data_IF_213681392467
#
_entry.id   IF_213681392467
#
_cell.length_a   1.000
_cell.length_b   1.000
_cell.length_c   1.000
_cell.angle_alpha   90.00
_cell.angle_beta   90.00
_cell.angle_gamma   90.00
#
_symmetry.space_group_name_H-M   'P 1'
#
loop_
_entity.id
_entity.type
_entity.pdbx_description
1 polymer ?
#
# COMPACT_ATOMS: atom_id res chain seq x y z
N UNK A 1 -8.57 17.65 -20.69
CA UNK A 1 -7.55 18.47 -20.16
C UNK A 1 -7.40 18.82 -18.34
N UNK A 2 -6.67 18.68 -18.06
CA UNK A 2 -6.62 18.76 -16.06
C UNK A 2 -6.21 19.85 -15.99
N UNK A 3 -5.99 20.03 -14.56
CA UNK A 3 -5.54 21.92 -13.95
C UNK A 3 -4.02 21.56 -14.22
N UNK A 4 -3.27 21.01 -13.58
CA UNK A 4 -1.53 20.68 -14.31
C UNK A 4 -1.13 19.59 -14.29
N UNK A 5 0.01 19.55 -14.73
CA UNK A 5 0.88 17.78 -14.80
C UNK A 5 1.39 17.41 -13.12
N UNK A 6 2.46 17.03 -13.32
CA UNK A 6 3.37 16.93 -11.92
C UNK A 6 3.62 18.49 -11.24
N UNK A 7 3.96 18.94 -11.74
CA UNK A 7 4.64 20.52 -11.67
C UNK A 7 3.33 21.67 -12.11
N UNK A 8 3.49 22.70 -11.64
CA UNK A 8 2.31 23.57 -12.52
C UNK A 8 2.49 24.33 -13.32
N UNK A 9 3.84 24.58 -13.81
CA UNK A 9 4.36 24.97 -15.01
C UNK A 9 3.79 24.00 -16.21
N UNK A 10 3.51 22.53 -16.08
CA UNK A 10 3.73 21.81 -17.26
C UNK A 10 1.94 21.58 -17.19
N UNK A 11 0.89 21.71 -19.03
CA UNK A 11 0.25 21.03 -19.10
C UNK A 11 0.16 19.46 -19.29
N UNK A 12 -1.52 19.25 -18.89
CA UNK A 12 -1.42 17.60 -18.89
C UNK A 12 -3.06 17.26 -19.06
N UNK A 13 -3.50 16.14 -19.34
CA UNK A 13 -4.69 15.64 -19.78
C UNK A 13 -4.79 14.00 -19.42
N UNK A 14 -6.11 14.16 -19.27
CA UNK A 14 -6.17 12.57 -18.71
C UNK A 14 -7.07 11.99 -20.44
N UNK A 15 -6.21 11.08 -20.81
CA UNK A 15 -6.98 10.24 -22.01
C UNK A 15 -7.45 8.59 -21.37
N UNK A 16 -8.93 8.28 -21.72
CA UNK A 16 -9.34 7.31 -21.16
C UNK A 16 -9.59 6.17 -22.38
N UNK A 17 -9.27 4.78 -22.20
CA UNK A 17 -8.80 4.13 -23.30
C UNK A 17 -10.38 3.87 -24.05
N UNK A 18 -10.41 3.99 -24.93
CA UNK A 18 -11.99 3.56 -25.43
C UNK A 18 -12.23 1.92 -25.62
N UNK A 19 -11.38 1.03 -25.27
CA UNK A 19 -11.48 -0.57 -25.48
C UNK A 19 -11.37 -1.47 -24.31
N UNK A 20 -10.70 -0.93 -23.70
CA UNK A 20 -9.97 -1.19 -22.08
C UNK A 20 -10.88 -0.79 -20.64
N UNK A 21 -11.65 -1.27 -20.16
CA UNK A 21 -12.35 -0.80 -18.88
C UNK A 21 -10.92 -0.42 -17.56
N UNK A 22 -11.38 -0.14 -16.74
CA UNK A 22 -10.83 0.81 -15.77
C UNK A 22 -11.50 1.28 -14.81
N UNK A 23 -11.31 1.01 -13.80
CA UNK A 23 -11.41 1.97 -12.42
C UNK A 23 -11.69 3.56 -12.27
N UNK A 24 -10.50 4.11 -13.10
CA UNK A 24 -10.38 5.67 -12.90
C UNK A 24 -10.81 6.52 -14.16
N UNK A 25 -11.65 5.41 -14.88
CA UNK A 25 -12.43 5.67 -16.05
C UNK A 25 -13.93 5.81 -15.92
N UNK A 26 -14.44 5.34 -14.28
CA UNK A 26 -15.95 5.11 -14.48
C UNK A 26 -15.92 6.09 -12.74
N UNK A 27 -14.79 6.90 -12.29
CA UNK A 27 -15.08 7.84 -11.29
C UNK A 27 -16.38 8.83 -11.54
N UNK A 28 -16.99 8.88 -10.98
CA UNK A 28 -17.54 10.35 -10.35
C UNK A 28 -17.17 11.34 -9.41
N UNK A 29 -17.18 12.44 -9.56
CA UNK A 29 -16.43 13.56 -8.43
C UNK A 29 -18.08 13.63 -7.88
N UNK A 30 -18.24 14.18 -6.89
CA UNK A 30 -19.22 13.98 -6.41
C UNK A 30 -19.23 15.63 -5.47
N UNK A 31 -17.94 16.05 -5.59
CA UNK A 31 -17.78 17.28 -4.58
C UNK A 31 -16.02 17.82 -4.20
N UNK A 32 -15.93 18.90 -4.42
CA UNK A 32 -14.56 19.70 -4.58
C UNK A 32 -14.08 20.04 -5.98
N UNK A 33 -12.73 20.56 -5.86
CA UNK A 33 -11.89 21.36 -7.30
C UNK A 33 -11.92 19.86 -7.81
N UNK A 34 -11.29 20.52 -9.02
CA UNK A 34 -10.78 19.76 -10.35
C UNK A 34 -10.01 19.23 -9.97
N UNK A 35 -9.84 17.68 -10.66
CA UNK A 35 -8.29 16.93 -10.20
C UNK A 35 -7.47 17.27 -11.16
N UNK A 36 -6.24 17.04 -10.36
CA UNK A 36 -4.83 17.02 -10.78
C UNK A 36 -4.43 16.06 -11.55
N UNK A 37 -3.15 16.07 -12.36
CA UNK A 37 -2.46 14.70 -12.74
C UNK A 37 -2.04 13.71 -11.68
N UNK A 38 -1.13 14.63 -10.13
CA UNK A 38 -1.06 13.85 -9.33
C UNK A 38 -2.15 13.56 -8.40
N UNK A 39 -3.44 13.94 -8.50
CA UNK A 39 -4.56 13.61 -8.35
C UNK A 39 -5.17 12.35 -8.57
N UNK A 40 -4.83 11.99 -9.54
CA UNK A 40 -5.40 10.73 -10.59
C UNK A 40 -4.41 9.59 -10.25
N UNK A 41 -3.38 9.71 -10.47
CA UNK A 41 -1.97 8.84 -9.86
C UNK A 41 -2.08 8.46 -8.90
N UNK A 42 -2.44 9.28 -7.64
CA UNK A 42 -1.99 8.45 -6.40
C UNK A 42 -3.13 8.32 -5.98
N UNK A 43 -4.85 8.45 -6.44
CA UNK A 43 -6.17 7.85 -6.64
C UNK A 43 -6.01 6.28 -6.93
N UNK A 44 -5.45 6.50 -8.17
CA UNK A 44 -5.22 5.12 -8.90
C UNK A 44 -4.71 4.14 -8.12
N UNK A 45 -3.45 4.69 -7.50
CA UNK A 45 -2.40 3.15 -6.74
C UNK A 45 -3.77 3.51 -5.03
N UNK A 46 -3.75 3.81 -4.62
CA UNK A 46 -4.66 3.71 -3.73
C UNK A 46 -6.03 3.19 -3.61
N UNK A 47 -6.85 3.37 -5.04
CA UNK A 47 -7.73 1.98 -5.09
C UNK A 47 -7.28 0.83 -5.88
N UNK A 48 -6.06 0.50 -6.41
CA UNK A 48 -5.89 -0.68 -6.63
C UNK A 48 -5.42 -1.89 -5.34
N UNK A 49 -4.25 -0.63 -4.48
CA UNK A 49 -4.26 -0.97 -3.05
C UNK A 49 -5.28 -1.60 -2.01
N UNK A 50 -7.03 -1.15 -2.06
CA UNK A 50 -7.63 -1.20 -1.45
C UNK A 50 -8.56 -2.83 -1.85
N UNK A 51 -8.33 -2.79 -3.38
CA UNK A 51 -8.60 -3.56 -4.41
C UNK A 51 -8.26 -5.21 -4.04
N UNK A 52 -7.05 -4.91 -3.15
CA UNK A 52 -6.53 -6.46 -3.18
C UNK A 52 -6.78 -7.35 -2.22
N UNK A 53 -8.01 -6.36 -1.35
CA UNK A 53 -8.57 -7.40 -0.04
C UNK A 53 -10.23 -7.53 -0.04
N UNK A 54 -10.51 -8.60 0.08
CA UNK A 54 -12.03 -9.00 0.22
C UNK A 54 -12.69 -8.50 1.06
N UNK A 55 -12.13 -8.45 2.61
CA UNK A 55 -12.35 -7.67 3.66
C UNK A 55 -12.46 -5.71 3.86
N UNK A 56 -13.45 -5.60 4.53
CA UNK A 56 -13.21 -3.43 4.82
C UNK A 56 -11.42 -3.31 4.79
N UNK A 57 -11.22 -2.50 3.99
CA UNK A 57 -9.48 -1.88 4.15
C UNK A 57 -9.72 -0.47 3.70
N UNK A 58 -8.83 0.39 4.42
CA UNK A 58 -8.58 1.65 3.82
C UNK A 58 -7.07 1.71 3.47
N UNK A 59 -6.80 2.56 2.61
CA UNK A 59 -5.75 3.06 2.09
C UNK A 59 -5.37 4.59 2.45
N UNK A 60 -4.16 5.06 2.80
CA UNK A 60 -3.83 6.28 3.02
C UNK A 60 -2.50 6.12 2.08
N UNK A 61 -2.24 6.98 1.22
CA UNK A 61 -1.82 7.80 0.18
C UNK A 61 -0.94 8.91 0.35
N UNK A 62 0.35 8.75 -0.22
CA UNK A 62 1.03 10.35 -0.53
C UNK A 62 2.08 10.11 -1.03
N UNK A 63 2.41 11.01 -2.33
CA UNK A 63 3.82 10.83 -3.47
C UNK A 63 3.27 9.45 -4.16
N UNK A 64 2.40 8.52 -4.15
CA UNK A 64 2.41 7.55 -4.93
C UNK A 64 2.69 6.31 -4.28
N UNK A 65 2.91 6.90 -2.91
CA UNK A 65 3.35 5.97 -1.99
C UNK A 65 2.16 5.44 -1.04
N UNK A 66 2.42 4.41 -0.54
CA UNK A 66 0.82 4.27 1.09
C UNK A 66 1.53 4.09 2.58
N UNK A 67 0.83 5.36 2.91
CA UNK A 67 1.48 5.48 4.15
C UNK A 67 0.44 5.30 5.44
N UNK A 68 -0.49 4.28 5.35
CA UNK A 68 -1.19 3.57 5.68
C UNK A 68 -2.14 2.55 5.27
N UNK A 69 -1.69 1.29 5.46
CA UNK A 69 -2.96 0.44 5.00
C UNK A 69 -3.29 -0.35 6.24
N UNK A 70 -4.63 -0.61 6.19
CA UNK A 70 -5.25 -1.05 7.30
C UNK A 70 -6.31 -1.77 6.95
N UNK A 71 -6.88 -3.43 7.63
CA UNK A 71 -8.16 -4.37 7.51
C UNK A 71 -8.59 -4.15 8.60
N UNK A 72 -10.17 -4.42 8.88
CA UNK A 72 -10.66 -4.57 10.12
C UNK A 72 -11.91 -5.31 9.74
N UNK A 73 -12.88 -5.87 10.37
CA UNK A 73 -14.61 -6.00 10.40
C UNK A 73 -15.34 -4.97 9.88
N UNK A 74 -14.55 -3.88 10.47
CA UNK A 74 -15.62 -2.35 9.94
C UNK A 74 -14.66 -1.58 9.01
N UNK A 75 -15.80 -0.74 8.14
CA UNK A 75 -14.64 0.64 7.01
C UNK A 75 -13.99 1.84 8.16
N UNK A 76 -15.13 1.75 8.96
CA UNK A 76 -14.98 2.85 10.41
C UNK A 76 -13.13 2.38 10.89
N UNK A 77 -13.59 0.97 11.78
CA UNK A 77 -12.26 0.47 12.02
C UNK A 77 -10.73 0.62 11.13
N UNK A 78 -11.40 0.08 9.91
CA UNK A 78 -9.92 -0.17 8.92
C UNK A 78 -9.77 1.40 8.27
N UNK A 79 -10.36 2.60 8.95
CA UNK A 79 -9.95 3.91 8.29
C UNK A 79 -9.07 4.17 9.59
N UNK A 80 -9.49 3.79 11.06
CA UNK A 80 -8.94 4.56 11.92
C UNK A 80 -7.73 3.85 12.26
N UNK A 81 -7.42 2.82 11.97
CA UNK A 81 -6.05 1.76 11.85
C UNK A 81 -5.51 2.50 10.46
N UNK A 82 -5.65 2.87 9.48
CA UNK A 82 -4.90 3.40 8.45
C UNK A 82 -4.86 4.66 8.87
N UNK A 83 -5.15 5.52 8.99
CA UNK A 83 -4.54 6.61 9.40
C UNK A 83 -4.01 6.56 11.36
N UNK A 84 -3.94 5.60 11.64
CA UNK A 84 -2.88 5.43 12.60
C UNK A 84 -1.56 4.97 12.47
N UNK A 85 -1.38 4.46 11.08
CA UNK A 85 -0.25 3.44 10.84
C UNK A 85 0.88 5.14 10.80
N UNK A 86 0.44 6.18 10.20
CA UNK A 86 1.26 7.44 9.78
C UNK A 86 0.29 8.80 9.98
N UNK A 87 -0.35 9.39 11.23
CA UNK A 87 -0.79 10.37 11.26
C UNK A 87 -0.08 11.54 10.87
N UNK A 88 0.69 11.94 10.62
CA UNK A 88 1.57 12.86 10.28
C UNK A 88 1.67 13.12 8.55
N UNK A 89 1.86 11.99 7.41
CA UNK A 89 2.50 11.31 6.60
C UNK A 89 1.04 11.30 5.53
N UNK A 90 -0.09 11.34 6.59
CA UNK A 90 -1.76 10.92 5.52
C UNK A 90 -2.33 12.56 5.74
N UNK A 91 -1.56 13.29 6.45
CA UNK A 91 -1.96 15.03 6.12
C UNK A 91 -1.86 14.97 4.81
N UNK A 92 -2.82 15.95 4.22
CA UNK A 92 -2.71 16.43 2.56
C UNK A 92 -2.73 15.36 1.67
N UNK A 93 -2.91 13.70 1.97
CA UNK A 93 -2.81 12.66 1.29
C UNK A 93 -4.26 12.65 0.79
N UNK A 94 -4.70 11.17 0.03
CA UNK A 94 -5.75 10.88 -0.49
C UNK A 94 -5.89 9.24 0.03
N UNK A 95 -7.36 9.19 0.73
CA UNK A 95 -7.97 7.93 1.28
C UNK A 95 -8.72 7.02 0.33
N UNK A 96 -8.19 5.96 0.13
CA UNK A 96 -9.12 5.22 -0.67
C UNK A 96 -9.94 4.39 0.83
N UNK A 97 -10.91 3.97 0.08
CA UNK A 97 -11.57 2.54 1.05
C UNK A 97 -12.78 1.95 0.28
N UNK A 98 -12.70 0.37 0.07
CA UNK A 98 -13.23 -0.53 -0.69
C UNK A 98 -14.59 -0.70 -0.14
N UNK A 99 -15.64 -0.36 1.08
CA UNK A 99 -16.49 -0.25 1.43
C UNK A 99 -17.24 1.07 1.44
N UNK A 100 -18.45 1.41 1.03
CA UNK A 100 -19.94 2.41 1.24
C UNK A 100 -19.00 2.75 2.51
N UNK A 101 -19.01 4.29 2.91
CA UNK A 101 -18.79 5.43 3.55
C UNK A 101 -19.47 5.85 4.40
N UNK A 102 -20.08 5.44 5.64
CA UNK A 102 -21.24 6.15 6.55
C UNK A 102 -21.01 7.17 7.36
N UNK A 103 -21.75 7.79 8.52
CA UNK A 103 -21.41 8.94 8.82
C UNK A 103 -20.47 8.87 9.98
N UNK A 104 -20.16 7.86 10.85
CA UNK A 104 -19.01 7.63 11.34
C UNK A 104 -17.71 8.41 10.58
N UNK A 105 -17.56 7.08 9.71
CA UNK A 105 -16.43 7.41 9.03
C UNK A 105 -16.28 8.91 8.35
N UNK A 106 -17.10 8.99 7.69
CA UNK A 106 -17.12 10.71 7.07
C UNK A 106 -17.00 11.91 8.25
N UNK A 107 -17.12 11.35 9.46
CA UNK A 107 -16.77 12.18 10.87
C UNK A 107 -15.46 12.52 10.98
N UNK A 108 -14.77 10.75 10.89
CA UNK A 108 -13.11 11.09 11.35
C UNK A 108 -12.39 11.80 9.92
N UNK A 109 -12.62 11.40 8.90
CA UNK A 109 -12.03 12.09 7.77
C UNK A 109 -12.14 13.46 7.92
N UNK A 110 -13.32 14.01 8.25
CA UNK A 110 -13.06 15.57 7.89
C UNK A 110 -12.22 15.70 9.14
N UNK A 111 -11.91 15.01 9.96
CA UNK A 111 -10.76 15.67 10.98
C UNK A 111 -9.62 16.52 10.77
N UNK A 112 -9.21 15.59 9.42
CA UNK A 112 -7.90 16.19 8.75
C UNK A 112 -7.96 16.72 7.75
N UNK A 113 -7.19 17.40 7.30
CA UNK A 113 -7.21 17.87 5.68
C UNK A 113 -6.49 16.99 5.04
N UNK A 114 -7.90 16.13 4.00
CA UNK A 114 -7.14 15.59 2.80
C UNK A 114 -7.76 16.65 1.51
N UNK A 115 -7.15 15.82 0.71
CA UNK A 115 -7.17 16.20 -0.76
C UNK A 115 -8.53 15.28 -1.90
N UNK A 116 -8.44 14.25 -1.27
CA UNK A 116 -9.40 13.15 -1.63
C UNK A 116 -9.39 11.73 -1.48
N UNK A 117 -11.05 11.76 -1.06
CA UNK A 117 -11.54 10.36 -0.23
C UNK A 117 -12.34 9.35 -1.51
N UNK A 118 -11.65 8.18 -1.79
CA UNK A 118 -12.48 7.59 -2.90
C UNK A 118 -12.64 6.67 -2.43
N UNK A 119 -14.26 6.16 -2.39
CA UNK A 119 -14.84 4.92 -2.15
C UNK A 119 -16.06 4.47 -2.94
N UNK A 120 -16.84 3.03 -2.83
CA UNK A 120 -17.65 2.71 -3.90
C UNK A 120 -18.92 3.28 -3.40
N UNK A 121 -19.58 4.24 -2.71
CA UNK A 121 -20.14 4.54 -2.22
C UNK A 121 -20.10 5.43 -0.92
N UNK A 122 -21.58 6.39 -0.70
CA UNK A 122 -21.20 7.05 0.59
C UNK A 122 -23.16 7.35 0.76
N UNK A 123 -23.22 7.17 2.20
CA UNK A 123 -24.08 7.43 2.81
C UNK A 123 -24.75 8.94 2.28
N UNK A 124 -26.33 9.40 2.08
CA UNK A 124 -26.58 11.29 2.53
C UNK A 124 -25.91 11.68 3.31
N UNK A 125 -25.89 11.16 4.02
CA UNK A 125 -25.17 12.30 5.75
C UNK A 125 -23.97 12.01 5.85
N UNK A 126 -23.54 10.85 5.02
CA UNK A 126 -22.14 10.88 4.84
C UNK A 126 -21.13 12.24 3.58
N UNK A 127 -22.08 12.02 2.58
CA UNK A 127 -21.89 13.27 1.84
C UNK A 127 -21.85 13.98 2.47
N UNK A 128 -22.89 14.69 2.88
CA UNK A 128 -23.26 16.07 3.69
C UNK A 128 -22.14 16.66 4.24
N UNK A 129 -21.56 15.61 5.20
CA UNK A 129 -20.11 15.86 5.97
C UNK A 129 -19.24 16.28 5.08
N UNK A 130 -18.80 15.43 4.15
CA UNK A 130 -17.83 16.11 3.45
C UNK A 130 -17.89 17.09 2.49
N UNK A 131 -19.12 17.56 2.02
CA UNK A 131 -19.05 18.29 0.92
C UNK A 131 -19.15 19.61 2.06
N UNK A 132 -19.04 19.76 3.40
CA UNK A 132 -18.96 20.78 4.17
C UNK A 132 -17.54 21.34 4.10
N UNK A 133 -16.44 20.45 3.63
CA UNK A 133 -14.87 20.87 3.04
C UNK A 133 -14.94 21.29 1.73
N UNK A 134 -15.25 21.87 1.05
CA UNK A 134 -15.16 22.65 -0.62
C UNK A 134 -14.88 22.11 -1.20
N UNK A 135 -12.73 22.62 -0.65
CA UNK A 135 -11.80 21.93 -1.30
C UNK A 135 -11.69 20.00 -1.76
N UNK A 136 -12.25 19.04 -0.91
CA UNK A 136 -11.84 17.78 -0.67
C UNK A 136 -12.85 17.29 -1.75
N UNK A 137 -12.12 16.48 -2.58
CA UNK A 137 -12.49 15.77 -3.79
C UNK A 137 -12.87 14.19 -2.95
N UNK A 138 -14.67 14.22 -3.34
CA UNK A 138 -15.30 13.03 -2.96
C UNK A 138 -15.34 12.65 -4.04
N UNK A 139 -15.05 11.16 -4.42
CA UNK A 139 -15.05 10.38 -5.52
C UNK A 139 -15.74 9.12 -5.43
N UNK A 140 -16.61 8.79 -6.08
CA UNK A 140 -17.72 7.61 -5.83
C UNK A 140 -16.85 6.89 -7.35
N UNK A 141 -16.66 5.45 -6.81
CA UNK A 141 -16.00 4.42 -7.84
C UNK A 141 -16.17 2.90 -7.34
N UNK A 142 -17.29 2.53 -8.74
CA UNK A 142 -17.98 1.19 -8.58
C UNK A 142 -17.73 0.28 -9.22
N UNK A 143 -16.50 0.39 -9.49
CA UNK A 143 -15.32 -0.43 -10.00
C UNK A 143 -14.69 -1.26 -9.32
N UNK A 144 -14.51 -2.37 -8.67
CA UNK A 144 -14.31 -2.54 -7.16
C UNK A 144 -12.47 -3.17 -7.24
N UNK A 145 -12.08 -3.66 -9.09
CA UNK A 145 -10.64 -3.91 -9.50
C UNK A 145 -10.24 -3.44 -10.42
N UNK A 146 -8.60 -3.40 -10.52
CA UNK A 146 -8.59 -2.80 -11.62
C UNK A 146 -8.02 -3.84 -12.65
N UNK A 147 -9.10 -3.55 -14.10
CA UNK A 147 -8.99 -4.24 -15.31
C UNK A 147 -8.17 -4.07 -16.23
N UNK A 148 -7.46 -3.48 -16.39
CA UNK A 148 -6.20 -3.20 -16.85
C UNK A 148 -5.82 -4.18 -17.72
N UNK A 149 -4.95 -4.79 -18.69
CA UNK A 149 -4.85 -5.85 -19.30
C UNK A 149 -2.89 -5.78 -19.17
N UNK A 150 -2.51 -4.19 -19.69
CA UNK A 150 -1.44 -3.88 -19.63
C UNK A 150 -0.92 -2.44 -18.82
N UNK A 151 0.35 -2.59 -18.86
CA UNK A 151 0.92 -1.44 -17.66
C UNK A 151 1.78 -0.82 -19.22
N UNK A 152 2.15 1.07 -18.97
CA UNK A 152 2.74 1.20 -20.14
C UNK A 152 3.96 2.18 -19.07
N UNK A 153 5.05 2.22 -19.49
CA UNK A 153 5.97 3.30 -19.41
C UNK A 153 6.45 3.96 -20.42
N UNK A 154 6.31 5.11 -20.41
CA UNK A 154 6.91 6.06 -21.01
C UNK A 154 8.30 6.04 -21.09
N UNK A 155 9.11 5.73 -22.12
CA UNK A 155 10.36 6.34 -22.18
C UNK A 155 11.02 7.67 -23.45
N UNK A 156 11.81 7.61 -23.77
CA UNK A 156 12.30 8.66 -24.79
C UNK A 156 11.88 8.30 -26.35
N UNK A 157 11.14 8.41 -26.87
CA UNK A 157 11.07 8.27 -28.29
C UNK A 157 10.12 7.36 -28.39
N UNK A 158 9.85 6.22 -27.25
CA UNK A 158 8.75 5.22 -26.96
C UNK A 158 8.06 5.18 -26.26
N UNK A 159 7.16 3.74 -25.90
CA UNK A 159 6.59 3.02 -24.82
C UNK A 159 6.89 1.53 -24.70
N UNK A 160 7.71 1.69 -23.07
CA UNK A 160 7.00 -0.18 -22.91
C UNK A 160 6.09 -0.16 -22.38
N UNK A 161 5.91 -1.34 -22.59
CA UNK A 161 4.69 -2.13 -22.52
C UNK A 161 4.81 -3.82 -21.79
N UNK A 162 3.91 -3.98 -20.56
CA UNK A 162 3.85 -5.09 -20.01
C UNK A 162 2.66 -5.44 -19.10
N UNK A 163 2.66 -6.62 -19.46
CA UNK A 163 1.11 -7.86 -18.72
C UNK A 163 0.82 -6.52 -17.14
N UNK A 164 0.04 -6.38 -16.86
CA UNK A 164 -0.22 -6.50 -15.16
C UNK A 164 0.51 -7.04 -14.30
N UNK A 165 0.96 -7.01 -13.33
CA UNK A 165 1.02 -7.79 -12.05
C UNK A 165 -0.38 -8.28 -11.34
N UNK A 166 -0.95 -8.97 -11.79
CA UNK A 166 -1.94 -9.62 -11.24
C UNK A 166 -1.63 -10.73 -10.10
N UNK A 167 -0.55 -11.73 -10.47
CA UNK A 167 -0.39 -12.26 -9.42
C UNK A 167 0.50 -11.89 -8.40
N UNK A 168 -0.63 -12.71 -6.92
CA UNK A 168 -0.04 -12.22 -6.09
C UNK A 168 0.98 -12.64 -5.18
N UNK A 169 0.81 -14.14 -4.87
CA UNK A 169 1.62 -15.26 -4.31
C UNK A 169 1.34 -16.43 -5.49
N UNK A 170 2.49 -17.03 -5.41
CA UNK A 170 2.34 -18.41 -5.76
C UNK A 170 1.74 -19.37 -5.01
N UNK A 171 2.70 -19.35 -4.27
CA UNK A 171 2.47 -20.39 -2.84
C UNK A 171 3.38 -19.80 -1.59
N UNK A 172 2.81 -20.11 -0.03
CA UNK A 172 3.26 -20.13 1.14
C UNK A 172 4.29 -20.80 1.55
N UNK A 173 5.61 -20.65 1.00
CA UNK A 173 6.39 -21.68 1.57
C UNK A 173 7.56 -21.69 2.78
N UNK A 174 7.45 -22.33 4.02
CA UNK A 174 7.79 -22.26 4.85
C UNK A 174 9.50 -23.12 4.49
N UNK A 175 10.50 -21.64 4.68
CA UNK A 175 11.77 -22.82 4.26
C UNK A 175 12.62 -22.62 6.21
N UNK A 176 11.97 -21.92 7.37
CA UNK A 176 12.74 -21.82 8.10
C UNK A 176 12.09 -23.44 9.11
N UNK A 177 13.15 -23.40 10.37
CA UNK A 177 12.75 -24.13 11.03
C UNK A 177 11.20 -24.19 11.63
N UNK A 178 11.25 -22.71 12.16
CA UNK A 178 9.87 -22.03 12.98
C UNK A 178 8.61 -21.91 12.31
N UNK A 179 7.57 -22.88 12.32
CA UNK A 179 6.44 -22.46 11.59
C UNK A 179 5.91 -20.67 11.87
N UNK A 180 5.40 -19.88 10.97
CA UNK A 180 4.38 -18.99 10.94
C UNK A 180 2.90 -19.82 11.45
N UNK A 181 2.65 -18.26 13.27
CA UNK A 181 1.15 -18.46 13.02
C UNK A 181 0.23 -17.91 12.24
N UNK A 182 -1.32 -18.34 12.90
CA UNK A 182 -2.05 -18.31 11.50
C UNK A 182 -2.02 -16.58 11.69
N UNK A 183 -2.02 -15.63 12.42
CA UNK A 183 -1.88 -13.91 12.95
C UNK A 183 -1.07 -13.53 11.95
N UNK A 184 0.70 -14.16 11.70
CA UNK A 184 1.99 -14.07 11.34
C UNK A 184 1.21 -13.88 9.72
N UNK A 185 0.93 -15.57 9.06
CA UNK A 185 0.70 -15.57 8.07
C UNK A 185 -0.10 -14.42 7.49
N UNK A 186 -1.51 -13.84 8.43
CA UNK A 186 -2.52 -13.23 7.71
C UNK A 186 -1.58 -11.47 7.37
N UNK A 187 -0.97 -11.17 8.40
CA UNK A 187 -0.34 -9.96 8.53
C UNK A 187 0.99 -10.42 7.16
N UNK A 188 1.22 -11.45 6.87
CA UNK A 188 2.34 -11.59 5.88
C UNK A 188 1.51 -11.34 4.61
N UNK A 189 0.54 -11.46 4.78
CA UNK A 189 -0.26 -11.43 2.81
C UNK A 189 -0.59 -10.12 2.65
N UNK A 190 -1.18 -9.20 4.26
CA UNK A 190 -1.37 -7.92 4.04
C UNK A 190 0.16 -7.65 3.43
N UNK A 191 1.19 -7.93 4.33
CA UNK A 191 2.41 -6.85 3.78
C UNK A 191 2.59 -6.96 2.37
N UNK A 192 2.30 -8.24 1.61
CA UNK A 192 2.64 -8.92 -0.05
C UNK A 192 1.60 -7.73 -0.78
N UNK A 193 0.76 -7.93 -0.14
CA UNK A 193 -0.30 -7.15 -0.81
C UNK A 193 0.13 -5.16 -0.75
N UNK A 194 0.55 -4.84 0.49
CA UNK A 194 0.83 -3.60 0.19
C UNK A 194 2.51 -3.13 -0.83
N UNK A 195 2.86 -3.84 -0.12
CA UNK A 195 4.67 -3.86 -0.75
C UNK A 195 4.92 -4.27 -2.23
N UNK A 196 3.54 -4.90 -2.84
CA UNK A 196 3.79 -4.76 -4.66
C UNK A 196 3.49 -2.98 -4.79
N UNK A 197 2.74 -2.47 -4.10
CA UNK A 197 2.42 -1.02 -3.98
C UNK A 197 3.09 0.14 -4.48
N UNK A 198 4.10 -0.66 -3.53
CA UNK A 198 5.34 0.83 -3.38
C UNK A 198 6.80 0.61 -3.61
N UNK A 199 7.72 1.82 -4.10
CA UNK A 199 8.62 1.73 -4.52
C UNK A 199 9.62 0.91 -4.56
N UNK A 200 10.24 -0.05 -5.36
CA UNK A 200 11.61 -0.26 -5.09
C UNK A 200 12.23 0.20 -4.65
N UNK A 201 13.25 -0.44 -3.89
CA UNK A 201 13.51 -1.53 -3.50
C UNK A 201 12.62 -0.88 -2.14
N UNK A 202 11.73 -1.94 -1.52
CA UNK A 202 10.79 -1.85 -0.78
C UNK A 202 10.15 -3.08 0.18
N UNK A 203 10.43 -2.35 1.44
CA UNK A 203 10.16 -2.92 2.43
C UNK A 203 8.44 -2.67 3.27
N UNK A 204 7.77 -3.18 4.06
CA UNK A 204 6.50 -3.40 4.73
C UNK A 204 7.09 -3.47 6.16
N UNK A 205 6.56 -3.52 7.07
CA UNK A 205 6.70 -3.88 8.20
C UNK A 205 5.02 -3.57 8.76
N UNK A 206 4.39 -4.84 9.09
CA UNK A 206 2.64 -5.50 9.51
C UNK A 206 2.48 -5.64 10.84
N UNK A 207 1.45 -5.29 11.41
CA UNK A 207 1.34 -5.44 13.14
C UNK A 207 -0.21 -5.59 12.93
N UNK A 208 -0.94 -6.73 13.57
CA UNK A 208 -2.53 -6.73 13.66
C UNK A 208 -3.60 -5.71 12.49
N UNK A 209 -2.98 -6.48 11.40
CA UNK A 209 -3.83 -6.20 9.76
C UNK A 209 -3.06 -4.28 10.19
N UNK A 210 -1.82 -4.03 10.37
CA UNK A 210 -1.86 -2.54 9.96
C UNK A 210 -0.56 -2.43 9.08
N UNK A 211 -0.22 -1.85 7.97
CA UNK A 211 1.11 -1.68 7.53
C UNK A 211 1.70 -0.46 8.64
N UNK A 212 2.86 -0.58 9.59
CA UNK A 212 3.07 0.81 10.46
C UNK A 212 4.54 1.01 10.09
N UNK A 213 4.83 0.56 8.97
CA UNK A 213 6.15 1.00 8.65
C UNK A 213 6.42 0.74 7.05
N UNK A 214 6.70 1.61 6.39
CA UNK A 214 7.45 1.41 4.82
C UNK A 214 8.37 1.88 4.85
N UNK A 215 9.36 1.31 4.13
CA UNK A 215 10.59 1.86 3.70
C UNK A 215 10.29 1.75 1.72
N UNK A 216 10.85 2.88 1.34
CA UNK A 216 10.34 2.93 -0.37
C UNK A 216 11.18 3.33 -0.89
N UNK A 217 11.64 3.05 -2.14
CA UNK A 217 12.45 4.00 -3.27
C UNK A 217 14.01 3.87 -2.96
N UNK A 218 14.71 2.86 -2.14
CA UNK A 218 15.86 3.09 -1.75
C UNK A 218 16.71 2.14 -2.94
N UNK A 219 18.09 2.72 -3.12
CA UNK A 219 19.10 1.91 -4.13
C UNK A 219 19.28 1.04 -3.31
N UNK A 220 19.65 0.14 -2.02
CA UNK A 220 19.92 -0.71 -1.52
C UNK A 220 18.43 -0.98 -0.20
N UNK A 221 18.75 -2.40 -0.65
CA UNK A 221 17.60 -3.17 0.72
C UNK A 221 17.70 -2.81 1.70
N UNK A 222 19.03 -2.84 1.75
CA UNK A 222 19.22 -2.71 3.91
C UNK A 222 18.61 -1.49 4.18
N UNK A 223 18.54 -0.27 3.72
CA UNK A 223 18.06 1.11 4.08
C UNK A 223 16.81 1.15 4.06
N UNK A 224 15.85 0.55 3.09
CA UNK A 224 14.56 -0.05 2.81
C UNK A 224 14.11 -0.40 4.20
N UNK A 225 14.77 -1.46 4.80
CA UNK A 225 15.03 -1.97 5.82
C UNK A 225 14.83 -1.46 7.09
N UNK A 226 15.96 -0.96 7.04
CA UNK A 226 15.91 0.23 8.17
C UNK A 226 14.80 1.35 8.18
N UNK A 227 14.23 2.35 7.38
CA UNK A 227 13.56 3.16 7.14
C UNK A 227 12.48 2.60 7.64
N UNK A 228 11.63 1.02 7.12
CA UNK A 228 10.49 0.61 7.82
C UNK A 228 10.41 0.28 9.45
N UNK A 229 11.43 -0.55 9.61
CA UNK A 229 11.80 -0.46 10.42
C UNK A 229 12.04 0.54 12.01
N UNK A 230 12.31 1.70 11.27
CA UNK A 230 12.29 2.88 12.17
C UNK A 230 10.83 3.42 12.31
N UNK A 231 10.53 3.66 11.15
CA UNK A 231 9.05 3.95 11.24
C UNK A 231 7.96 2.73 11.97
N UNK A 232 8.17 2.04 12.00
CA UNK A 232 7.49 0.98 12.84
C UNK A 232 7.85 0.99 14.02
N UNK A 233 9.11 1.30 14.07
CA UNK A 233 9.50 1.46 16.00
C UNK A 233 8.75 3.00 16.88
N UNK A 234 8.94 4.10 15.49
CA UNK A 234 8.14 5.35 16.13
C UNK A 234 6.69 5.27 16.16
N UNK A 235 6.16 4.04 15.63
CA UNK A 235 4.60 3.82 15.78
C UNK A 235 4.06 3.14 16.75
N UNK A 236 4.80 1.93 16.98
CA UNK A 236 4.55 1.05 18.24
C UNK A 236 5.87 1.00 19.65
N UNK A 237 6.70 1.93 19.30
CA UNK A 237 7.68 1.46 20.56
C UNK A 237 8.58 0.46 19.80
N UNK A 238 9.77 0.57 20.59
CA UNK A 238 11.39 0.00 19.96
C UNK A 238 11.00 -1.43 20.00
N UNK A 239 10.30 -2.34 20.18
CA UNK A 239 10.51 -3.60 20.61
C UNK A 239 8.73 -3.82 19.29
N UNK A 240 9.22 -4.39 18.24
CA UNK A 240 8.81 -4.75 16.96
C UNK A 240 8.18 -6.35 16.85
N UNK A 241 7.86 -7.14 18.42
CA UNK A 241 7.51 -8.25 18.38
C UNK A 241 5.86 -8.36 18.16
N UNK A 242 5.96 -9.38 17.24
CA UNK A 242 4.86 -9.63 16.93
C UNK A 242 4.09 -9.09 15.40
N UNK A 243 5.03 -8.27 14.87
CA UNK A 243 5.43 -7.86 13.52
C UNK A 243 6.22 -8.52 12.53
N UNK A 244 5.63 -8.92 11.51
CA UNK A 244 5.89 -9.18 10.43
C UNK A 244 6.63 -8.34 9.49
N UNK A 245 7.87 -8.68 8.98
CA UNK A 245 8.35 -7.92 8.01
C UNK A 245 8.25 -8.08 6.04
N UNK A 246 7.82 -8.02 5.65
CA UNK A 246 7.20 -8.66 3.65
C UNK A 246 8.48 -7.51 2.85
N UNK A 247 8.97 -8.00 2.15
CA UNK A 247 10.02 -7.35 0.95
C UNK A 247 9.39 -7.78 -0.26
N UNK A 248 9.24 -6.95 -1.12
CA UNK A 248 8.91 -6.56 -2.79
C UNK A 248 9.96 -7.63 -3.39
N UNK A 249 11.34 -8.30 -3.07
CA UNK A 249 12.23 -8.88 -3.54
C UNK A 249 12.98 -9.90 -2.72
N UNK A 250 13.65 -11.31 -3.09
CA UNK A 250 14.78 -11.65 -2.12
C UNK A 250 15.74 -10.80 -1.39
N UNK A 251 16.18 -10.96 -0.51
CA UNK A 251 17.36 -10.66 0.01
C UNK A 251 18.43 -11.07 -0.57
N UNK A 252 19.53 -10.27 -0.78
CA UNK A 252 20.86 -10.22 -1.22
C UNK A 252 21.75 -10.85 -0.34
N UNK A 253 21.75 -10.78 0.79
CA UNK A 253 22.61 -10.79 2.30
C UNK A 253 21.76 -10.84 3.39
N UNK A 254 22.30 -11.25 4.75
CA UNK A 254 21.58 -12.00 5.71
C UNK A 254 21.39 -10.65 6.26
N UNK A 255 21.77 -9.47 5.67
CA UNK A 255 22.15 -8.27 7.02
C UNK A 255 20.84 -7.89 7.10
N UNK A 256 19.81 -8.28 6.18
CA UNK A 256 18.13 -7.44 6.61
C UNK A 256 17.42 -8.66 7.91
N UNK A 257 18.23 -9.89 7.85
CA UNK A 257 17.36 -10.36 8.36
C UNK A 257 18.21 -10.16 9.81
N UNK A 258 19.37 -10.08 10.13
CA UNK A 258 20.26 -9.49 11.21
C UNK A 258 19.85 -8.08 11.97
N UNK A 259 19.16 -7.09 11.02
CA UNK A 259 18.68 -6.15 11.10
C UNK A 259 16.89 -6.11 11.89
N UNK A 260 16.36 -6.82 11.35
CA UNK A 260 14.96 -7.14 11.60
C UNK A 260 15.05 -7.33 13.02
N UNK A 261 15.71 -8.91 13.17
CA UNK A 261 15.79 -9.54 14.47
C UNK A 261 16.39 -8.85 15.74
N UNK A 262 17.48 -7.52 15.57
CA UNK A 262 17.54 -6.71 16.65
C UNK A 262 16.12 -5.63 17.23
N UNK A 263 15.55 -5.61 16.07
CA UNK A 263 13.96 -5.21 16.80
C UNK A 263 12.69 -5.74 17.53
N UNK A 264 13.38 -6.73 17.06
CA UNK A 264 12.45 -7.97 17.45
C UNK A 264 11.29 -8.83 16.63
N UNK A 265 11.26 -8.21 14.98
CA UNK A 265 10.94 -9.59 14.25
C UNK A 265 10.89 -10.39 14.49
N UNK A 266 9.91 -11.53 14.33
CA UNK A 266 9.76 -12.71 14.46
C UNK A 266 9.16 -13.73 13.04
N UNK A 267 8.93 -13.10 12.11
CA UNK A 267 8.52 -13.31 10.98
C UNK A 267 8.81 -12.94 9.60
N UNK A 268 8.41 -13.06 8.51
CA UNK A 268 9.29 -12.49 7.30
C UNK A 268 8.87 -13.53 6.44
N UNK A 269 8.36 -12.44 5.24
CA UNK A 269 7.78 -12.70 3.85
C UNK A 269 8.59 -12.29 2.95
N UNK A 270 9.14 -13.01 1.75
CA UNK A 270 10.07 -12.95 0.38
C UNK A 270 9.57 -13.74 -0.28
N UNK A 271 9.87 -12.85 -1.81
CA UNK A 271 10.40 -14.20 -2.91
C UNK A 271 10.50 -15.66 -2.45
N UNK A 272 12.25 -15.28 -2.28
CA UNK A 272 13.29 -16.41 -2.79
C UNK A 272 14.02 -15.74 -3.90
N UNK A 273 14.25 -16.75 -4.31
CA UNK A 273 15.16 -16.74 -5.44
C UNK A 273 17.21 -16.31 -5.88
N UNK A 274 17.26 -16.05 -4.17
CA UNK A 274 18.52 -15.66 -4.22
C UNK A 274 19.96 -16.54 -4.38
N UNK A 275 20.49 -16.66 -4.75
CA UNK A 275 22.06 -17.86 -4.78
C UNK A 275 22.14 -17.47 -3.33
N UNK A 276 22.22 -16.73 -2.67
CA UNK A 276 22.56 -16.75 -1.01
C UNK A 276 21.13 -17.13 0.14
N UNK A 277 20.41 -17.21 -0.41
CA UNK A 277 19.12 -17.58 0.11
C UNK A 277 19.31 -18.86 1.36
N UNK A 278 20.53 -19.74 1.26
CA UNK A 278 20.49 -20.41 2.54
C UNK A 278 21.25 -19.74 3.72
N UNK A 279 22.14 -18.65 3.36
CA UNK A 279 22.49 -17.31 4.49
C UNK A 279 21.04 -16.73 5.28
N UNK A 280 20.50 -16.07 4.37
CA UNK A 280 19.18 -15.88 4.72
C UNK A 280 18.12 -16.75 6.10
N UNK A 281 18.11 -18.22 5.23
CA UNK A 281 17.26 -18.72 5.83
C UNK A 281 17.97 -19.36 7.10
N UNK A 282 19.42 -19.38 7.63
CA UNK A 282 20.42 -19.78 8.16
C UNK A 282 20.28 -18.81 9.59
N UNK A 283 20.18 -17.14 9.11
CA UNK A 283 20.69 -16.05 9.79
C UNK A 283 19.25 -16.44 10.85
N UNK A 284 17.73 -16.43 10.24
CA UNK A 284 16.20 -16.88 10.29
C UNK A 284 16.08 -17.84 11.72
N UNK A 285 16.89 -19.22 11.15
CA UNK A 285 16.91 -20.15 12.31
C UNK A 285 17.69 -20.08 13.34
N UNK A 286 18.93 -19.07 13.23
CA UNK A 286 20.13 -18.71 14.53
C UNK A 286 19.03 -17.63 15.43
N UNK A 287 18.19 -16.98 14.85
CA UNK A 287 17.97 -16.08 15.40
C UNK A 287 16.35 -16.12 15.93
N UNK A 288 15.25 -17.75 15.54
CA UNK A 288 14.37 -18.40 16.12
C UNK A 288 12.84 -16.89 15.22
N UNK A 289 13.39 -16.58 13.93
CA UNK A 289 12.69 -15.95 13.06
C UNK A 289 11.85 -16.95 12.12
N UNK A 290 10.66 -16.86 11.62
CA UNK A 290 10.09 -18.21 10.82
C UNK A 290 10.12 -16.77 9.46
N UNK A 291 10.71 -17.82 8.16
CA UNK A 291 10.79 -17.64 6.75
C UNK A 291 10.22 -17.99 6.22
N UNK A 292 8.56 -17.23 5.07
CA UNK A 292 7.72 -17.74 4.00
C UNK A 292 9.24 -17.01 2.86
N UNK A 293 8.94 -18.22 1.93
CA UNK A 293 9.04 -17.99 0.59
C UNK A 293 7.58 -18.15 -0.43
N UNK A 294 7.33 -16.81 -0.92
CA UNK A 294 6.65 -16.41 -1.78
C UNK A 294 6.28 -17.29 -3.27
N UNK A 295 7.42 -17.12 -3.99
CA UNK A 295 8.21 -17.48 -5.35
C UNK A 295 7.32 -16.72 -6.13
N UNK A 296 6.83 -15.20 -6.25
CA UNK A 296 6.76 -14.02 -6.89
C UNK A 296 7.22 -12.43 -6.18
N UNK A 297 8.17 -12.30 -7.13
CA UNK A 297 8.75 -11.15 -6.87
C UNK A 297 7.39 -9.65 -7.22
N UNK A 298 7.75 -8.40 -6.73
CA UNK A 298 6.59 -7.39 -7.54
C UNK A 298 7.63 -5.69 -7.13
N UNK A 299 8.92 -6.00 -7.88
CA UNK A 299 9.36 -4.64 -8.53
C UNK A 299 8.28 -3.84 -8.91
N UNK A 300 8.62 -2.77 -8.74
CA UNK A 300 7.71 -1.64 -8.74
C UNK A 300 8.78 -0.47 -9.20
N UNK A 301 9.55 0.44 -10.19
CA UNK A 301 10.21 1.62 -10.44
C UNK A 301 9.54 2.96 -10.74
#
# INVERSE_FOLDING_TARGET
NLRYGENSHQSSAYYVSTTENGSMKDIKQLNGKELSFNNIRDMDIAWKVVGEFDGPAACAIKHSTPCGVAVADDIFTAYKKAHDCDPVSIFGGIVALNRKVNKETAEELKKIFLEIVIAPSFTDEALEILKTKKNLRVIECKTPRPQDKFDYVKVDGGILVQGTNNKMIDEMNVVTEKQPTEKEKADMELGMKVVKYVKSNAIVVVKDGMAIGVGTGQTNRIWSTEHALQHAQEKVGKNLTGAVLASDAFFPFRDCVDTAAKTGIKAIVQPGGSIRDKESIDACNEHGITMVFTGIRHFKH
#
